data_IF_028035069410
#
_entry.id   IF_028035069410
#
_cell.length_a   1.000
_cell.length_b   1.000
_cell.length_c   1.000
_cell.angle_alpha   90.00
_cell.angle_beta   90.00
_cell.angle_gamma   90.00
#
_symmetry.space_group_name_H-M   'P 1'
#
loop_
_entity.id
_entity.type
_entity.pdbx_description
1 polymer ?
#
# COMPACT_ATOMS: atom_id res chain seq x y z
N UNK A 1 8.49 12.50 -0.84
CA UNK A 1 7.35 11.59 -0.98
C UNK A 1 6.28 12.95 -1.13
N UNK A 2 5.09 13.17 -1.95
CA UNK A 2 3.60 13.53 -2.20
C UNK A 2 3.02 13.45 -0.92
N UNK A 3 2.04 14.11 0.03
CA UNK A 3 1.75 13.40 1.42
C UNK A 3 0.24 12.70 0.32
N UNK A 4 0.16 11.87 0.82
CA UNK A 4 -1.16 10.38 -0.02
C UNK A 4 -2.64 11.76 0.50
N UNK A 5 -3.00 11.87 -0.64
CA UNK A 5 -4.72 12.77 -0.15
C UNK A 5 -5.50 11.77 0.18
N UNK A 6 -6.25 11.97 1.03
CA UNK A 6 -6.90 11.15 2.16
C UNK A 6 -7.60 10.55 1.44
N UNK A 7 -8.39 11.64 0.39
CA UNK A 7 -9.13 10.19 -1.26
C UNK A 7 -8.32 8.85 -1.45
N UNK A 8 -6.84 9.04 -2.10
CA UNK A 8 -6.37 8.27 -2.37
C UNK A 8 -6.08 7.22 -1.01
N UNK A 9 -6.00 7.54 0.00
CA UNK A 9 -5.65 6.61 0.93
C UNK A 9 -6.61 5.88 1.39
N UNK A 10 -8.35 6.58 1.50
CA UNK A 10 -9.43 5.50 1.06
C UNK A 10 -9.10 4.43 0.21
N UNK A 11 -9.30 5.12 -1.20
CA UNK A 11 -9.10 4.24 -2.28
C UNK A 11 -8.18 3.05 -2.42
N UNK A 12 -6.94 3.13 -1.68
CA UNK A 12 -6.23 2.38 -1.84
C UNK A 12 -6.54 1.08 -0.57
N UNK A 13 -6.96 1.96 0.39
CA UNK A 13 -7.75 0.83 1.43
C UNK A 13 -9.35 0.19 1.04
N UNK A 14 -9.91 0.88 0.40
CA UNK A 14 -11.24 -0.17 -0.53
C UNK A 14 -10.27 -1.54 -1.22
N UNK A 15 -9.53 -0.78 -2.59
CA UNK A 15 -8.41 -1.95 -3.06
C UNK A 15 -8.25 -2.98 -2.17
N UNK A 16 -7.84 -2.78 -1.49
CA UNK A 16 -7.10 -4.14 0.03
C UNK A 16 -8.15 -4.89 0.53
N UNK A 17 -9.35 -4.19 0.78
CA UNK A 17 -10.42 -5.20 1.33
C UNK A 17 -10.75 -5.94 0.38
N UNK A 18 -10.49 -5.40 -1.03
CA UNK A 18 -11.53 -6.34 -1.99
C UNK A 18 -9.99 -7.50 -2.34
N UNK A 19 -8.94 -7.79 -1.87
CA UNK A 19 -8.17 -8.82 -2.39
C UNK A 19 -8.31 -9.97 -1.93
N UNK A 20 -8.07 -10.93 -2.29
CA UNK A 20 -7.99 -12.39 -2.02
C UNK A 20 -6.56 -12.19 -0.86
N UNK A 21 -6.91 -13.47 -0.06
CA UNK A 21 -5.44 -12.89 1.16
C UNK A 21 -4.26 -13.44 0.37
N UNK A 22 -4.01 -14.23 -0.70
CA UNK A 22 -3.06 -14.48 -1.29
C UNK A 22 -2.07 -13.23 -1.84
N UNK A 23 -3.17 -12.74 -2.51
CA UNK A 23 -2.55 -11.49 -3.20
C UNK A 23 -2.21 -10.41 -2.25
N UNK A 24 -3.26 -10.12 -0.82
CA UNK A 24 -2.77 -9.63 -0.09
C UNK A 24 -1.67 -9.66 0.86
N UNK A 25 -1.38 -11.10 0.89
CA UNK A 25 0.07 -11.01 1.17
C UNK A 25 1.40 -11.16 0.11
N UNK A 26 0.76 -11.34 -1.17
CA UNK A 26 1.99 -11.30 -2.09
C UNK A 26 2.22 -9.86 -1.84
N UNK A 27 1.42 -8.99 -2.22
CA UNK A 27 1.64 -7.37 -1.87
C UNK A 27 2.60 -6.89 -0.83
N UNK A 28 2.04 -7.68 0.29
CA UNK A 28 2.77 -7.35 1.57
C UNK A 28 4.31 -7.37 1.52
N UNK A 29 4.46 -8.62 0.86
CA UNK A 29 6.03 -9.21 0.34
C UNK A 29 6.78 -7.96 -0.57
N UNK A 30 5.69 -7.91 -1.75
CA UNK A 30 6.17 -7.05 -3.02
C UNK A 30 7.08 -5.39 -2.41
N UNK A 31 5.88 -4.70 -1.24
CA UNK A 31 5.84 -3.63 -0.30
C UNK A 31 7.64 -3.90 0.18
N UNK A 32 8.05 -4.72 0.83
CA UNK A 32 8.86 -5.29 1.69
C UNK A 32 9.99 -5.03 0.58
N UNK A 33 9.94 -5.67 -0.54
CA UNK A 33 10.85 -6.30 -1.29
C UNK A 33 11.24 -4.69 -2.24
N UNK A 34 10.28 -3.84 -2.47
CA UNK A 34 10.61 -2.17 -2.90
C UNK A 34 11.28 -1.66 -2.39
N UNK A 35 10.51 -1.54 -0.90
CA UNK A 35 10.82 -0.49 0.07
C UNK A 35 11.18 -1.24 0.97
N UNK A 36 12.84 -1.57 1.10
CA UNK A 36 13.71 -2.47 2.53
C UNK A 36 13.34 -1.51 3.72
N UNK A 37 13.15 0.01 3.95
CA UNK A 37 12.83 0.48 5.00
C UNK A 37 11.32 -0.16 5.66
N UNK A 38 10.56 -0.69 4.77
CA UNK A 38 9.18 -0.70 5.54
C UNK A 38 9.89 -2.48 6.23
N UNK A 39 10.51 -3.17 5.81
CA UNK A 39 10.52 -4.55 6.26
C UNK A 39 10.92 -4.58 7.95
N UNK A 40 11.28 -3.56 8.85
CA UNK A 40 11.47 -3.61 10.37
C UNK A 40 9.97 -2.86 10.63
N UNK A 41 8.95 -2.05 9.99
CA UNK A 41 7.72 -1.81 9.84
C UNK A 41 6.96 -2.68 10.44
N UNK A 42 5.76 -2.75 11.11
CA UNK A 42 4.93 -3.19 11.85
C UNK A 42 3.46 -2.46 12.11
N UNK A 43 2.51 -2.84 12.42
CA UNK A 43 1.05 -2.21 12.67
C UNK A 43 0.92 -1.15 11.95
N UNK A 44 0.60 -0.04 12.24
CA UNK A 44 0.23 0.72 11.51
C UNK A 44 0.83 2.20 10.81
N UNK A 45 2.27 1.77 10.93
CA UNK A 45 3.48 2.77 10.20
C UNK A 45 3.87 1.14 9.13
N UNK A 46 3.28 0.29 8.77
CA UNK A 46 3.19 -0.39 7.88
C UNK A 46 2.55 -0.27 7.06
N UNK A 47 1.17 -0.34 7.51
CA UNK A 47 0.01 0.18 6.78
C UNK A 47 -0.28 1.05 6.29
N UNK A 48 0.30 2.43 6.41
CA UNK A 48 0.34 3.88 5.73
C UNK A 48 1.47 3.45 4.98
N UNK A 49 3.13 2.78 5.07
CA UNK A 49 3.65 2.62 3.37
C UNK A 49 2.91 1.58 2.68
N UNK A 50 2.00 0.09 3.22
CA UNK A 50 1.56 -0.49 2.57
C UNK A 50 0.45 0.59 1.38
N UNK A 51 -0.25 1.10 1.96
CA UNK A 51 -1.49 2.40 1.18
C UNK A 51 -0.92 3.01 0.57
N UNK A 52 0.36 3.37 0.83
CA UNK A 52 1.18 4.61 -0.31
C UNK A 52 1.75 3.43 -1.38
N UNK A 53 2.31 2.45 -1.05
CA UNK A 53 2.47 1.75 -2.60
C UNK A 53 1.34 1.23 -2.98
N UNK A 54 0.45 1.05 -2.84
CA UNK A 54 -1.08 0.52 -3.69
C UNK A 54 -1.25 2.13 -4.67
N UNK A 55 -1.41 3.09 -3.74
CA UNK A 55 -1.95 4.74 -4.41
C UNK A 55 -0.71 4.48 -5.25
N UNK A 56 0.55 4.86 -5.11
CA UNK A 56 1.75 5.19 -6.11
C UNK A 56 1.40 4.32 -7.22
N UNK A 57 1.36 2.65 -7.31
CA UNK A 57 1.42 1.84 -8.26
C UNK A 57 0.41 1.35 -8.80
N UNK A 58 -0.91 1.67 -8.15
CA UNK A 58 -1.88 1.05 -8.76
C UNK A 58 -3.31 1.90 -9.18
N UNK A 59 -3.38 3.40 -8.41
CA UNK A 59 -4.12 4.40 -8.58
C UNK A 59 -3.90 5.65 -8.80
N UNK A 60 -2.53 6.10 -9.16
CA UNK A 60 -1.60 6.77 -9.31
C UNK A 60 -1.53 7.36 -11.18
N UNK A 61 -1.98 6.00 -11.70
CA UNK A 61 -1.95 5.94 -13.45
C UNK A 61 -2.88 6.03 -13.54
N UNK A 62 -3.93 5.84 -13.02
CA UNK A 62 -5.46 6.36 -13.22
C UNK A 62 -5.74 7.80 -13.48
N UNK A 63 -4.91 8.82 -13.62
CA UNK A 63 -5.30 10.15 -13.37
C UNK A 63 -3.97 10.74 -14.71
#
# INVERSE_FOLDING_TARGET
MKPLNAELAARAWEFAQGLELEEYRRLQNEVRSTWPATTKLQGLDFDRAFLAFIAERWLDKAA
#
